data_IF_815105547959
#
_entry.id   IF_815105547959
#
_cell.length_a   1.000
_cell.length_b   1.000
_cell.length_c   1.000
_cell.angle_alpha   90.00
_cell.angle_beta   90.00
_cell.angle_gamma   90.00
#
_symmetry.space_group_name_H-M   'P 1'
#
loop_
_entity.id
_entity.type
_entity.pdbx_description
1 polymer ?
#
# COMPACT_ATOMS: atom_id res chain seq x y z
N UNK A 1 22.84 5.29 -9.89
CA UNK A 1 21.76 4.36 -10.84
C UNK A 1 21.28 3.83 -10.03
N UNK A 2 20.77 3.53 -8.67
CA UNK A 2 19.57 3.40 -7.97
C UNK A 2 18.28 4.54 -8.04
N UNK A 3 18.70 5.30 -8.30
CA UNK A 3 17.49 6.89 -8.45
C UNK A 3 17.11 6.48 -9.73
N UNK A 4 17.49 5.87 -11.03
CA UNK A 4 16.95 6.22 -12.25
C UNK A 4 16.48 4.15 -12.24
N UNK A 5 16.48 3.35 -11.37
CA UNK A 5 15.45 2.48 -11.62
C UNK A 5 14.36 2.44 -11.05
N UNK A 6 14.59 2.88 -9.52
CA UNK A 6 13.01 3.61 -9.17
C UNK A 6 12.25 4.41 -9.68
N UNK A 7 12.65 5.25 -10.58
CA UNK A 7 12.03 6.05 -11.67
C UNK A 7 11.78 5.27 -12.89
N UNK A 8 12.17 4.28 -13.25
CA UNK A 8 11.43 3.68 -14.26
C UNK A 8 10.44 2.40 -13.58
N UNK A 9 10.47 1.56 -12.62
CA UNK A 9 9.65 1.09 -12.04
C UNK A 9 8.43 2.10 -11.54
N UNK A 10 8.45 2.67 -11.20
CA UNK A 10 7.27 4.13 -10.84
C UNK A 10 6.76 4.19 -12.07
N UNK A 11 7.24 5.01 -13.48
CA UNK A 11 6.54 5.18 -14.44
C UNK A 11 6.47 3.93 -15.13
N UNK A 12 6.49 2.49 -15.44
CA UNK A 12 5.92 1.33 -15.08
C UNK A 12 4.42 1.02 -14.82
N UNK A 13 4.78 1.11 -13.27
CA UNK A 13 3.16 0.59 -12.73
C UNK A 13 2.31 1.93 -12.93
N UNK A 14 2.63 3.15 -13.43
CA UNK A 14 1.69 4.44 -13.94
C UNK A 14 1.19 4.24 -15.24
N UNK A 15 1.70 3.58 -16.06
CA UNK A 15 1.66 2.97 -17.29
C UNK A 15 0.53 1.48 -17.38
N UNK A 16 0.77 0.88 -16.40
CA UNK A 16 -0.04 -0.42 -16.25
C UNK A 16 -1.24 0.26 -15.49
N UNK A 17 -1.33 0.32 -14.28
CA UNK A 17 -2.67 0.85 -13.87
C UNK A 17 -3.49 1.59 -14.85
N UNK A 18 -3.12 2.66 -16.13
CA UNK A 18 -4.07 3.08 -16.65
C UNK A 18 -5.03 2.49 -17.43
N UNK A 19 -4.62 1.12 -17.65
CA UNK A 19 -5.47 0.16 -18.57
C UNK A 19 -6.28 -0.41 -17.60
N UNK A 20 -7.56 -0.45 -18.43
CA UNK A 20 -8.88 -0.94 -17.50
C UNK A 20 -8.42 -1.82 -17.02
N UNK A 21 -8.94 -2.24 -15.43
CA UNK A 21 -8.49 -4.00 -14.92
C UNK A 21 -10.11 -4.79 -15.53
N UNK A 22 -10.02 -5.94 -16.29
CA UNK A 22 -10.62 -6.64 -16.57
C UNK A 22 -10.04 -8.01 -15.85
N UNK A 23 -9.95 -8.65 -14.87
CA UNK A 23 -9.36 -9.96 -14.34
C UNK A 23 -10.41 -11.12 -14.81
N UNK A 24 -11.30 -10.73 -15.67
CA UNK A 24 -12.40 -12.47 -16.79
C UNK A 24 -11.37 -12.94 -17.87
N UNK A 25 -10.10 -11.99 -18.27
CA UNK A 25 -9.79 -12.13 -19.30
C UNK A 25 -8.30 -12.40 -19.06
N UNK A 26 -7.53 -13.27 -19.99
CA UNK A 26 -6.43 -13.51 -19.83
C UNK A 26 -5.25 -12.17 -19.79
N UNK A 27 -5.97 -11.37 -20.86
CA UNK A 27 -5.13 -9.96 -20.73
C UNK A 27 -4.83 -9.37 -19.67
N UNK A 28 -6.22 -9.22 -18.71
CA UNK A 28 -6.30 -8.64 -17.72
C UNK A 28 -5.63 -9.44 -16.24
N UNK A 29 -5.31 -10.83 -16.52
CA UNK A 29 -4.28 -11.59 -15.46
C UNK A 29 -3.10 -10.86 -15.81
N UNK A 30 -2.34 -11.11 -17.21
CA UNK A 30 -1.44 -10.41 -17.42
C UNK A 30 -0.90 -9.08 -16.83
N UNK A 31 -1.67 -8.62 -17.20
CA UNK A 31 -1.16 -7.18 -16.81
C UNK A 31 -1.44 -6.45 -15.06
N UNK A 32 -2.25 -7.76 -14.46
CA UNK A 32 -2.42 -7.67 -13.01
C UNK A 32 -0.73 -8.27 -12.64
N UNK A 33 -0.36 -9.11 -13.55
CA UNK A 33 1.23 -9.52 -12.51
C UNK A 33 2.06 -8.55 -12.60
N UNK A 34 2.26 -7.94 -14.26
CA UNK A 34 3.16 -7.37 -14.48
C UNK A 34 2.88 -5.97 -13.45
N UNK A 35 2.14 -5.45 -13.27
CA UNK A 35 1.68 -4.35 -12.44
C UNK A 35 2.69 -4.72 -10.87
N UNK A 36 2.49 -6.07 -10.38
CA UNK A 36 2.48 -6.49 -8.92
C UNK A 36 4.11 -7.02 -9.14
N UNK A 37 4.62 -7.08 -10.22
CA UNK A 37 6.01 -7.36 -10.86
C UNK A 37 6.80 -5.92 -10.51
N UNK A 38 6.34 -4.90 -10.89
CA UNK A 38 6.78 -3.95 -10.94
C UNK A 38 6.88 -3.27 -9.64
N UNK A 39 6.07 -3.81 -9.01
CA UNK A 39 5.76 -3.04 -7.86
C UNK A 39 7.09 -3.74 -7.17
N UNK A 40 7.18 -5.58 -6.86
CA UNK A 40 8.20 -5.89 -6.46
C UNK A 40 9.69 -5.31 -6.67
N UNK A 41 9.93 -5.37 -8.25
CA UNK A 41 10.92 -4.01 -8.73
C UNK A 41 11.21 -2.73 -8.17
N UNK A 42 9.98 -1.99 -7.94
CA UNK A 42 10.61 -0.64 -7.02
C UNK A 42 11.22 -0.53 -5.58
N UNK A 43 10.06 -2.02 -4.94
CA UNK A 43 10.58 -2.27 -3.78
C UNK A 43 12.05 -2.49 -3.57
N UNK A 44 12.70 -3.73 -4.09
CA UNK A 44 13.89 -3.89 -4.55
C UNK A 44 14.84 -2.59 -4.92
N UNK A 45 14.61 -1.47 -5.84
CA UNK A 45 14.97 -0.09 -6.62
C UNK A 45 15.27 0.70 -5.06
N UNK A 46 14.52 0.69 -3.83
CA UNK A 46 14.06 1.39 -2.99
C UNK A 46 15.04 0.87 -1.89
N UNK A 47 15.46 -0.53 -2.08
CA UNK A 47 16.82 -1.37 -1.05
C UNK A 47 15.74 -1.87 0.19
N UNK A 48 14.41 -1.66 -0.02
CA UNK A 48 13.56 -2.94 1.05
C UNK A 48 14.72 -4.13 0.50
N UNK A 49 14.32 -4.76 1.96
CA UNK A 49 14.68 -6.20 2.49
C UNK A 49 13.56 -7.41 1.17
N UNK A 50 13.99 -8.14 0.52
CA UNK A 50 13.43 -9.04 0.06
C UNK A 50 11.99 -9.86 1.23
N UNK A 51 12.38 -10.08 2.35
CA UNK A 51 11.53 -10.98 3.30
C UNK A 51 10.33 -9.78 3.71
N UNK A 52 10.57 -8.32 3.55
CA UNK A 52 9.96 -7.50 3.21
C UNK A 52 8.71 -6.92 2.26
N UNK A 53 9.05 -7.69 1.26
CA UNK A 53 7.65 -7.50 -0.03
C UNK A 53 7.42 -8.85 0.05
N UNK A 54 5.98 -7.88 0.08
CA UNK A 54 4.69 -9.47 -0.42
C UNK A 54 5.18 -10.01 -2.02
N UNK A 55 5.27 -11.01 -2.12
CA UNK A 55 5.10 -11.52 -3.47
C UNK A 55 4.35 -12.16 -3.99
N UNK A 56 2.82 -11.54 -3.47
CA UNK A 56 1.12 -11.53 -4.13
C UNK A 56 1.07 -10.49 -4.58
N UNK A 57 1.35 -9.06 -4.04
CA UNK A 57 0.84 -8.18 -4.39
C UNK A 57 2.09 -6.92 -4.65
N UNK A 58 3.47 -7.25 -4.43
CA UNK A 58 4.79 -6.45 -4.59
C UNK A 58 4.55 -5.56 -3.54
N UNK A 59 3.83 -5.27 -2.39
CA UNK A 59 3.70 -4.31 -1.59
C UNK A 59 4.43 -4.10 -0.40
N UNK A 60 5.22 -3.47 -0.18
CA UNK A 60 6.24 -3.01 1.03
C UNK A 60 5.68 -3.15 2.02
N UNK A 61 6.09 -4.16 3.11
CA UNK A 61 5.70 -4.62 4.29
C UNK A 61 6.65 -4.25 5.34
N UNK A 62 7.63 -3.90 5.37
CA UNK A 62 8.27 -3.31 5.93
C UNK A 62 7.64 -2.60 7.18
N UNK A 63 8.70 -2.46 8.63
CA UNK A 63 8.18 -1.39 9.80
C UNK A 63 8.06 -0.24 9.04
N UNK A 64 8.97 0.67 8.52
CA UNK A 64 8.81 1.99 7.72
C UNK A 64 7.49 1.87 7.09
N UNK A 65 7.61 1.38 6.01
CA UNK A 65 5.71 1.28 5.22
C UNK A 65 5.04 1.15 5.89
N UNK A 66 4.80 0.55 6.70
CA UNK A 66 3.74 0.31 8.06
C UNK A 66 3.41 1.88 8.84
N UNK A 67 4.97 2.47 9.55
CA UNK A 67 4.42 3.53 9.62
C UNK A 67 4.13 4.80 8.86
N UNK A 68 4.76 5.02 8.12
CA UNK A 68 4.17 5.89 6.74
C UNK A 68 2.55 5.74 6.45
N UNK A 69 2.48 4.91 5.95
CA UNK A 69 1.25 4.41 5.97
C UNK A 69 0.31 5.06 7.03
N UNK A 70 0.68 4.12 8.80
CA UNK A 70 -0.60 4.62 9.56
C UNK A 70 -0.22 6.60 9.65
N UNK A 71 0.94 7.18 9.64
CA UNK A 71 1.27 8.40 9.34
C UNK A 71 0.22 9.23 8.20
N UNK A 72 0.19 8.89 7.29
CA UNK A 72 -0.76 9.12 6.20
C UNK A 72 -2.27 9.19 6.50
N UNK A 73 -2.01 7.79 7.10
CA UNK A 73 -3.76 7.70 7.47
C UNK A 73 -4.27 8.93 8.20
N UNK A 74 -3.57 8.93 9.55
CA UNK A 74 -3.45 10.20 10.62
C UNK A 74 -3.84 11.23 10.11
N UNK A 75 -2.49 11.72 9.04
CA UNK A 75 -2.74 13.26 8.92
C UNK A 75 -4.66 13.07 7.45
N UNK A 76 -4.35 12.08 6.91
CA UNK A 76 -6.28 12.81 5.49
C UNK A 76 -7.22 12.78 6.51
N UNK A 77 -7.39 11.94 7.57
CA UNK A 77 -8.09 12.11 8.70
C UNK A 77 -8.47 13.57 9.04
N UNK A 78 -7.32 13.71 9.56
CA UNK A 78 -7.14 15.26 10.19
C UNK A 78 -7.57 16.26 9.40
N UNK A 79 -7.21 16.39 8.51
CA UNK A 79 -7.40 17.34 7.18
C UNK A 79 -8.61 17.23 6.77
N UNK A 80 -9.61 16.08 6.54
CA UNK A 80 -10.99 15.74 5.90
C UNK A 80 -11.81 15.83 6.81
N UNK A 81 -11.60 15.70 7.91
CA UNK A 81 -12.22 15.01 8.80
C UNK A 81 -12.58 13.69 8.78
N UNK A 82 -13.72 12.92 9.36
CA UNK A 82 -13.44 11.21 10.19
C UNK A 82 -15.20 11.52 9.20
N UNK A 83 -15.18 10.14 8.24
CA UNK A 83 -16.56 9.63 7.45
C UNK A 83 -16.40 8.25 7.70
N UNK A 84 -17.71 7.82 7.19
CA UNK A 84 -18.09 5.99 7.24
C UNK A 84 -17.06 5.42 5.87
N UNK A 85 -16.94 6.53 5.08
CA UNK A 85 -16.34 6.00 4.05
C UNK A 85 -14.36 5.55 4.51
N UNK A 86 -14.05 6.74 5.15
CA UNK A 86 -12.45 6.50 6.14
C UNK A 86 -12.52 5.34 6.91
N UNK A 87 -13.67 5.16 7.46
CA UNK A 87 -13.93 3.66 8.57
C UNK A 87 -13.67 2.34 7.95
N UNK A 88 -14.61 2.39 6.75
CA UNK A 88 -14.02 1.17 5.82
C UNK A 88 -13.05 1.16 5.30
N UNK A 89 -12.44 2.10 4.58
CA UNK A 89 -11.16 1.82 4.08
C UNK A 89 -10.21 1.72 4.87
N UNK A 90 -10.37 2.27 6.82
CA UNK A 90 -9.40 1.93 7.33
C UNK A 90 -9.38 0.64 7.78
N UNK A 91 -10.33 0.16 8.24
CA UNK A 91 -11.12 -1.14 8.48
C UNK A 91 -10.23 -2.43 7.15
N UNK A 92 -10.22 -2.15 5.82
CA UNK A 92 -9.84 -2.81 5.24
C UNK A 92 -7.83 -3.10 4.72
N UNK A 93 -7.71 -1.67 5.52
CA UNK A 93 -6.40 -1.37 5.79
C UNK A 93 -5.59 -2.08 6.99
N UNK A 94 -6.18 -1.76 8.22
CA UNK A 94 -6.51 -2.85 8.76
C UNK A 94 -6.08 -4.44 9.11
N UNK A 95 -7.15 -4.71 8.19
CA UNK A 95 -7.34 -6.23 8.14
C UNK A 95 -5.89 -6.54 7.11
N UNK A 96 -5.65 -5.86 6.20
CA UNK A 96 -4.60 -6.14 5.01
C UNK A 96 -3.02 -6.61 6.10
N UNK A 97 -2.98 -5.47 7.05
CA UNK A 97 -1.94 -5.23 7.87
C UNK A 97 -1.81 -6.73 8.70
N UNK A 98 -3.16 -7.04 9.33
CA UNK A 98 -3.46 -7.97 10.39
C UNK A 98 -2.86 -9.32 9.63
N UNK A 99 -3.40 -9.85 8.60
CA UNK A 99 -3.24 -10.48 8.07
C UNK A 99 -1.51 -11.03 7.58
N UNK A 100 -0.50 -10.20 7.11
CA UNK A 100 0.63 -9.80 6.60
C UNK A 100 1.85 -9.20 7.95
N UNK A 101 1.40 -8.75 8.70
CA UNK A 101 2.21 -8.16 10.10
C UNK A 101 1.53 -8.07 11.52
N UNK A 102 1.25 -9.03 11.93
CA UNK A 102 0.07 -8.69 12.99
C UNK A 102 0.71 -8.53 13.88
N UNK A 103 2.17 -8.71 13.86
CA UNK A 103 3.09 -7.95 15.17
C UNK A 103 3.34 -6.16 15.38
N UNK A 104 2.58 -6.11 14.03
CA UNK A 104 3.02 -4.17 14.14
C UNK A 104 1.91 -3.60 14.10
N UNK A 105 0.45 -4.47 14.54
CA UNK A 105 -0.60 -4.03 15.28
C UNK A 105 -1.14 -4.04 16.58
N UNK A 106 0.04 -4.77 17.19
CA UNK A 106 -0.31 -5.19 18.36
C UNK A 106 0.20 -4.13 19.54
N UNK A 107 -1.03 -4.08 20.55
CA UNK A 107 -0.89 -2.46 21.38
C UNK A 107 -1.20 -1.28 20.65
N UNK A 108 -1.19 -0.70 18.95
CA UNK A 108 -0.95 0.55 18.05
C UNK A 108 -2.43 0.56 17.53
N UNK A 109 -2.76 1.89 18.17
CA UNK A 109 -4.10 2.40 17.73
C UNK A 109 -3.98 3.54 17.08
N UNK A 110 -4.15 3.45 15.47
CA UNK A 110 -3.71 4.41 14.43
C UNK A 110 -4.38 5.29 14.70
N UNK A 111 -5.33 5.59 15.47
CA UNK A 111 -6.28 7.11 15.43
C UNK A 111 -6.24 7.19 16.74
N UNK A 112 -5.43 6.50 17.92
CA UNK A 112 -4.73 7.58 18.82
C UNK A 112 -5.06 8.88 19.24
N UNK A 113 -5.44 9.79 19.93
CA UNK A 113 -5.96 11.21 19.62
C UNK A 113 -6.44 12.16 18.51
N UNK A 114 -6.60 11.41 17.86
CA UNK A 114 -7.63 11.71 17.00
C UNK A 114 -9.11 12.03 16.99
N UNK A 115 -9.60 12.90 17.24
CA UNK A 115 -11.47 13.44 17.43
C UNK A 115 -11.88 12.65 15.84
N UNK A 116 -12.98 11.97 16.21
CA UNK A 116 -13.53 11.11 15.17
C UNK A 116 -14.86 11.59 14.83
N UNK A 117 -14.98 12.95 15.40
CA UNK A 117 -16.50 13.75 15.17
C UNK A 117 -16.96 13.61 13.54
N UNK A 118 -17.55 13.06 12.90
CA UNK A 118 -18.03 12.98 11.81
C UNK A 118 -18.22 14.66 11.48
N UNK A 119 -17.93 15.00 10.15
CA UNK A 119 -18.32 15.95 9.51
C UNK A 119 -19.35 16.08 8.05
#
# INVERSE_FOLDING_TARGET
MRNNMAKEARLRIMRLARQRDTLKTVEGVEQRTSVDDARIALCIALGVDLDDIDPTSGHNLSRSAYESVRESWRWNIQMHGWTEWWERSLNEALASWRERRPEFLDGDDWLKGIPLEPK
#
